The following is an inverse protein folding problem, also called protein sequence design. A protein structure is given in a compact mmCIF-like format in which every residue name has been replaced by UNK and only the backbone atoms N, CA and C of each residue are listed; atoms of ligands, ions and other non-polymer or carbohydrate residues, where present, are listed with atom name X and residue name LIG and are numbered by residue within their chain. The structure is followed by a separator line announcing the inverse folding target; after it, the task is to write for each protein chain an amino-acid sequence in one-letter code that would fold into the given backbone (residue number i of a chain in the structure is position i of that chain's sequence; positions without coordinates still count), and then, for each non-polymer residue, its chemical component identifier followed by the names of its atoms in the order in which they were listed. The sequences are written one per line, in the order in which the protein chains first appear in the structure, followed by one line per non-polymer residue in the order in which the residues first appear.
data_IF_511556184446
#
_entry.id   IF_511556184446
#
_cell.length_a   1.000
_cell.length_b   1.000
_cell.length_c   1.000
_cell.angle_alpha   90.00
_cell.angle_beta   90.00
_cell.angle_gamma   90.00
#
_symmetry.space_group_name_H-M   'P 1'
#
loop_
_entity.id
_entity.type
_entity.pdbx_description
1 polymer ?
#
# COMPACT_ATOMS: atom_id res chain seq x y z
N UNK A 1 -35.37 -18.01 -51.47
CA UNK A 1 -33.84 -17.47 -51.21
C UNK A 1 -33.47 -17.08 -49.80
N UNK A 2 -33.04 -17.42 -48.88
CA UNK A 2 -33.40 -16.27 -47.78
C UNK A 2 -31.86 -15.76 -47.00
N UNK A 3 -31.64 -14.73 -47.07
CA UNK A 3 -30.49 -13.86 -46.79
C UNK A 3 -30.57 -14.30 -44.80
N UNK A 4 -29.69 -14.89 -44.39
CA UNK A 4 -29.44 -15.07 -43.00
C UNK A 4 -28.94 -14.16 -42.40
N UNK A 5 -28.91 -12.40 -41.87
CA UNK A 5 -28.18 -11.77 -41.50
C UNK A 5 -27.78 -12.42 -40.19
N UNK A 6 -26.49 -12.95 -40.04
CA UNK A 6 -25.93 -13.16 -39.10
C UNK A 6 -25.28 -11.72 -38.09
N UNK A 7 -26.05 -11.14 -36.98
CA UNK A 7 -25.72 -10.18 -36.37
C UNK A 7 -24.30 -10.51 -35.31
N UNK A 8 -23.07 -9.97 -35.24
CA UNK A 8 -22.18 -10.58 -34.65
C UNK A 8 -22.27 -9.19 -33.62
N UNK A 9 -22.76 -9.65 -32.14
CA UNK A 9 -23.06 -8.43 -31.23
C UNK A 9 -21.59 -8.75 -31.01
N UNK A 10 -20.77 -7.27 -30.63
CA UNK A 10 -19.99 -7.08 -29.96
C UNK A 10 -19.57 -6.63 -28.55
N UNK A 11 -19.57 -7.77 -27.61
CA UNK A 11 -19.53 -7.81 -26.04
C UNK A 11 -18.45 -7.13 -25.72
N UNK A 12 -18.50 -5.46 -25.99
CA UNK A 12 -17.84 -5.14 -25.17
C UNK A 12 -17.80 -5.37 -23.77
N UNK A 13 -17.08 -6.32 -22.89
CA UNK A 13 -16.71 -6.60 -21.84
C UNK A 13 -15.85 -5.14 -21.15
N UNK A 14 -16.72 -4.46 -20.50
CA UNK A 14 -16.22 -3.55 -19.50
C UNK A 14 -15.50 -4.33 -17.87
N UNK A 15 -14.65 -4.26 -17.98
CA UNK A 15 -13.83 -4.49 -16.92
C UNK A 15 -14.10 -3.53 -15.87
N UNK A 16 -14.62 -3.38 -15.36
CA UNK A 16 -15.00 -2.04 -13.71
C UNK A 16 -14.36 -2.95 -13.30
N UNK A 17 -12.71 -2.25 -13.01
CA UNK A 17 -12.41 -2.10 -12.14
C UNK A 17 -12.45 -1.58 -10.52
N UNK A 18 -12.79 -2.37 -9.82
CA UNK A 18 -13.65 -1.91 -8.78
C UNK A 18 -12.78 -0.93 -7.89
N UNK A 19 -12.83 0.79 -7.96
CA UNK A 19 -11.95 1.37 -7.37
C UNK A 19 -11.93 1.60 -5.77
N UNK A 20 -10.79 1.20 -5.35
CA UNK A 20 -10.67 1.00 -4.18
C UNK A 20 -10.06 2.17 -4.03
N UNK A 21 -10.92 2.90 -2.20
CA UNK A 21 -10.71 4.23 -1.62
C UNK A 21 -10.26 4.10 -0.23
N UNK A 22 -9.40 4.57 0.11
CA UNK A 22 -9.43 5.25 1.61
C UNK A 22 -10.13 6.10 2.15
N UNK A 23 -10.58 5.60 3.26
CA UNK A 23 -11.27 6.83 4.04
C UNK A 23 -10.83 7.43 5.39
N UNK A 24 -10.89 8.67 5.56
CA UNK A 24 -10.38 9.13 6.73
C UNK A 24 -11.44 9.66 7.59
N UNK A 25 -10.86 9.74 8.87
CA UNK A 25 -11.54 10.24 9.73
C UNK A 25 -12.64 11.09 9.57
N UNK A 26 -12.80 12.07 8.55
CA UNK A 26 -13.72 13.35 8.47
C UNK A 26 -14.57 12.36 7.56
N UNK A 27 -14.74 11.26 6.81
CA UNK A 27 -15.62 11.02 6.24
C UNK A 27 -15.11 10.90 4.83
N UNK A 28 -14.19 11.99 4.55
CA UNK A 28 -13.96 11.77 2.90
C UNK A 28 -12.94 10.55 2.36
N UNK A 29 -13.46 10.77 1.41
CA UNK A 29 -12.91 9.38 0.53
C UNK A 29 -11.87 9.35 -0.54
N UNK A 30 -11.02 8.86 -0.95
CA UNK A 30 -9.62 9.19 -1.58
C UNK A 30 -9.76 7.76 -2.65
N UNK A 31 -9.80 7.88 -3.88
CA UNK A 31 -9.15 7.25 -4.44
C UNK A 31 -7.98 6.43 -4.32
N UNK A 32 -7.69 4.95 -4.34
CA UNK A 32 -6.76 4.32 -4.05
C UNK A 32 -5.93 3.45 -4.48
N UNK A 33 -5.38 2.72 -4.78
CA UNK A 33 -4.83 1.69 -4.84
C UNK A 33 -5.35 0.12 -4.47
N UNK A 34 -5.42 -0.95 -4.81
CA UNK A 34 -5.76 -2.02 -4.02
C UNK A 34 -4.76 -2.18 -3.10
N UNK A 35 -4.58 -2.56 -1.88
CA UNK A 35 -3.58 -2.59 -1.11
C UNK A 35 -2.82 -3.78 -1.41
N UNK A 36 -1.64 -3.67 -1.49
CA UNK A 36 -0.24 -4.29 -1.59
C UNK A 36 0.02 -5.35 -0.68
N UNK A 37 0.10 -6.87 -0.46
CA UNK A 37 1.11 -7.15 0.52
C UNK A 37 2.44 -7.50 0.46
N UNK A 38 3.28 -6.66 1.01
CA UNK A 38 4.71 -6.89 0.97
C UNK A 38 5.37 -7.77 2.04
N UNK A 39 6.50 -8.59 1.74
CA UNK A 39 6.99 -9.71 2.98
C UNK A 39 8.05 -8.81 3.69
N UNK A 40 7.64 -9.51 5.02
CA UNK A 40 8.07 -7.98 6.10
C UNK A 40 9.55 -9.12 6.37
N UNK A 41 11.06 -9.15 6.53
CA UNK A 41 11.72 -9.81 6.45
C UNK A 41 12.15 -10.19 7.93
N UNK A 42 11.25 -10.17 9.40
CA UNK A 42 11.68 -10.43 10.41
C UNK A 42 10.82 -11.78 10.99
N UNK A 43 11.89 -12.37 11.83
CA UNK A 43 11.22 -14.20 12.22
C UNK A 43 10.19 -13.65 13.70
N UNK A 44 9.68 -12.49 13.32
CA UNK A 44 8.42 -12.15 14.71
C UNK A 44 7.37 -11.79 13.87
N UNK A 45 7.45 -11.11 12.74
CA UNK A 45 6.51 -10.84 11.93
C UNK A 45 6.07 -11.57 10.93
N UNK A 46 4.78 -12.87 11.56
CA UNK A 46 4.24 -13.43 10.50
C UNK A 46 3.26 -13.32 9.54
N UNK A 47 2.81 -12.16 9.91
CA UNK A 47 1.82 -11.29 8.79
C UNK A 47 2.79 -10.34 7.79
N UNK A 48 1.95 -10.20 6.54
CA UNK A 48 2.45 -9.55 5.52
C UNK A 48 2.07 -7.98 5.66
N UNK A 49 2.41 -6.62 5.89
CA UNK A 49 2.12 -5.65 6.54
C UNK A 49 1.55 -5.60 5.05
N UNK A 50 0.23 -4.45 4.88
CA UNK A 50 -0.26 -4.31 3.67
C UNK A 50 0.08 -2.92 3.61
N UNK A 51 0.41 -2.68 2.52
CA UNK A 51 0.43 -0.93 1.81
C UNK A 51 -0.10 -0.23 0.54
N UNK A 52 -1.19 0.27 0.85
CA UNK A 52 -1.97 1.07 -0.09
C UNK A 52 -1.30 2.87 -0.42
N UNK A 53 -1.90 2.99 -1.42
CA UNK A 53 -1.48 4.61 -2.24
C UNK A 53 -2.73 5.10 -2.37
N UNK A 54 -2.89 6.13 -1.57
CA UNK A 54 -3.98 7.05 -2.28
C UNK A 54 -4.33 8.50 -3.17
N UNK A 55 -4.69 8.80 -3.92
CA UNK A 55 -4.66 10.19 -3.95
C UNK A 55 -5.72 11.18 -3.50
N UNK A 56 -5.01 12.58 -3.30
CA UNK A 56 -5.57 13.65 -2.61
C UNK A 56 -5.84 14.89 -3.73
N UNK A 57 -5.85 16.15 -3.08
CA UNK A 57 -6.36 17.20 -4.23
C UNK A 57 -4.82 17.44 -4.55
N UNK A 58 -4.27 17.57 -3.30
CA UNK A 58 -2.45 18.20 -3.03
C UNK A 58 -1.61 16.94 -3.12
N UNK A 59 -1.55 15.62 -3.09
CA UNK A 59 -0.76 14.70 -3.29
C UNK A 59 -1.23 13.54 -3.13
N UNK A 60 -0.83 12.81 -1.62
CA UNK A 60 -1.39 11.57 -1.61
C UNK A 60 -1.37 11.02 -0.33
N UNK A 61 -2.04 10.05 0.24
CA UNK A 61 -1.86 8.91 1.23
C UNK A 61 -1.47 8.07 0.82
N UNK A 62 -0.21 7.21 2.10
CA UNK A 62 0.25 6.04 2.29
C UNK A 62 -0.43 5.82 3.53
N UNK A 63 -0.85 4.12 3.26
CA UNK A 63 -1.78 3.94 4.32
C UNK A 63 -0.81 2.09 4.10
N UNK A 64 -0.42 2.22 6.01
CA UNK A 64 0.39 0.73 6.38
C UNK A 64 -0.69 0.36 6.96
N UNK A 65 -1.07 -1.21 7.21
CA UNK A 65 -2.15 -1.86 7.82
C UNK A 65 -0.70 -3.01 8.17
N UNK A 66 -0.70 -3.48 9.61
CA UNK A 66 -0.19 -4.55 9.76
C UNK A 66 -1.24 -5.32 11.00
N UNK A 67 -1.18 -6.56 11.17
CA UNK A 67 -1.65 -7.60 12.02
C UNK A 67 -1.07 -7.38 13.73
N UNK A 68 -1.91 -6.97 14.21
CA UNK A 68 -1.12 -6.76 15.72
C UNK A 68 -1.68 -7.83 16.85
N UNK A 69 -1.03 -8.03 18.14
CA UNK A 69 -1.49 -9.10 18.97
C UNK A 69 -2.59 -8.34 19.95
N UNK A 70 -2.23 -6.93 20.01
CA UNK A 70 -3.23 -6.19 20.83
C UNK A 70 -3.51 -4.45 20.26
N UNK A 71 -4.55 -4.05 20.39
CA UNK A 71 -5.02 -2.88 20.09
C UNK A 71 -3.74 -1.50 20.48
N UNK A 72 -2.82 -1.99 21.71
CA UNK A 72 -1.96 -0.74 21.78
C UNK A 72 -0.86 -0.49 21.08
N UNK A 73 -0.64 -1.78 20.19
CA UNK A 73 0.01 -1.41 19.61
C UNK A 73 -0.06 -0.80 18.07
N UNK A 74 1.02 0.15 17.56
CA UNK A 74 0.41 0.73 16.27
C UNK A 74 1.94 1.14 15.49
N UNK A 75 1.75 1.50 14.16
CA UNK A 75 2.89 1.86 13.41
C UNK A 75 3.01 3.54 13.91
N UNK A 76 4.10 3.45 14.10
CA UNK A 76 4.47 5.24 14.60
C UNK A 76 5.43 5.55 13.54
N UNK A 77 5.72 7.19 14.07
CA UNK A 77 6.57 8.57 13.72
C UNK A 77 7.01 8.60 12.07
N UNK A 78 7.78 7.44 11.75
CA UNK A 78 8.32 8.04 10.43
C UNK A 78 8.13 6.40 9.96
N UNK A 79 7.98 6.71 8.57
CA UNK A 79 8.04 5.46 7.48
C UNK A 79 9.19 6.26 6.32
N UNK A 80 9.82 5.41 5.84
CA UNK A 80 10.54 5.50 4.85
C UNK A 80 10.38 4.52 3.62
N UNK A 81 9.64 5.39 2.45
CA UNK A 81 9.43 4.31 1.25
C UNK A 81 10.72 4.31 0.21
N UNK A 82 11.48 3.06 0.08
CA UNK A 82 12.80 3.32 -0.83
C UNK A 82 12.03 3.33 -2.17
N UNK A 83 12.38 3.73 -2.93
CA UNK A 83 12.38 3.44 -4.27
C UNK A 83 13.39 2.32 -5.04
N UNK A 84 13.34 2.42 -6.24
CA UNK A 84 13.86 0.91 -7.14
C UNK A 84 15.44 1.97 -8.09
N UNK A 85 14.63 3.29 -7.91
CA UNK A 85 15.77 4.44 -8.19
C UNK A 85 16.49 5.47 -7.31
N UNK A 86 16.76 4.01 -5.98
CA UNK A 86 17.59 4.76 -4.87
C UNK A 86 17.12 6.06 -4.35
N UNK A 87 15.92 6.52 -4.67
CA UNK A 87 15.23 7.86 -3.78
C UNK A 87 14.26 7.39 -2.61
N UNK A 88 14.74 7.95 -1.65
CA UNK A 88 14.35 7.79 -0.25
C UNK A 88 12.99 8.96 0.38
N UNK A 89 11.91 8.19 0.18
CA UNK A 89 10.54 9.35 0.14
C UNK A 89 10.42 9.29 2.03
N UNK A 90 10.04 10.28 2.92
CA UNK A 90 10.29 10.04 4.06
C UNK A 90 9.01 10.88 4.52
N UNK A 91 8.14 10.17 5.26
CA UNK A 91 6.62 10.11 5.66
C UNK A 91 6.66 10.32 7.15
N UNK A 92 6.22 11.46 7.70
CA UNK A 92 5.96 11.70 8.84
C UNK A 92 4.69 11.30 9.35
N UNK A 93 4.15 10.51 10.33
CA UNK A 93 2.99 10.22 10.91
C UNK A 93 2.18 11.61 11.60
N UNK A 94 1.20 11.55 11.51
CA UNK A 94 -0.02 12.70 11.60
C UNK A 94 -1.22 12.13 12.53
N UNK A 95 -1.11 10.93 13.33
CA UNK A 95 -2.10 11.03 14.65
C UNK A 95 -2.76 10.30 13.72
N UNK A 96 -3.42 9.97 12.13
CA UNK A 96 -4.50 9.47 11.68
C UNK A 96 -4.60 8.11 11.75
N UNK A 97 -4.52 7.17 13.06
CA UNK A 97 -4.74 5.90 13.23
C UNK A 97 -6.18 5.51 13.21
N UNK A 98 -6.14 3.89 13.17
CA UNK A 98 -7.40 2.91 13.06
C UNK A 98 -7.15 1.85 13.34
N UNK A 99 -7.69 1.05 14.80
CA UNK A 99 -7.66 -0.35 15.32
C UNK A 99 -8.90 -0.83 14.26
N UNK A 100 -8.71 -2.01 13.99
CA UNK A 100 -10.12 -2.64 13.86
C UNK A 100 -9.41 -4.13 13.54
N UNK A 101 -10.65 -5.36 13.86
CA UNK A 101 -10.53 -6.33 13.65
C UNK A 101 -8.85 -7.05 14.02
N UNK A 102 -8.15 -6.32 15.09
CA UNK A 102 -6.43 -7.36 14.84
C UNK A 102 -5.52 -6.44 14.06
N UNK A 103 -6.28 -5.42 13.45
CA UNK A 103 -5.25 -4.97 12.35
C UNK A 103 -4.90 -3.42 12.59
N UNK A 104 -3.97 -2.93 13.02
CA UNK A 104 -4.01 -1.46 13.09
C UNK A 104 -3.25 -0.61 11.79
N UNK A 105 -4.11 0.03 11.68
CA UNK A 105 -3.89 1.08 10.65
C UNK A 105 -2.81 2.48 10.71
N UNK A 106 -2.27 3.00 10.05
CA UNK A 106 -1.82 4.30 10.15
C UNK A 106 -1.72 5.25 8.98
N UNK A 107 -1.91 6.16 8.71
CA UNK A 107 -2.55 7.04 7.27
C UNK A 107 -0.71 8.36 7.50
N UNK A 108 0.12 8.38 6.22
CA UNK A 108 1.06 9.22 6.58
C UNK A 108 0.67 10.39 5.13
N UNK A 109 0.74 11.32 5.07
CA UNK A 109 0.75 12.15 3.74
C UNK A 109 1.99 12.43 3.55
N UNK A 110 1.87 12.50 1.78
CA UNK A 110 2.52 12.65 0.63
C UNK A 110 2.39 13.47 -0.05
N UNK A 111 3.28 14.89 -0.63
CA UNK A 111 3.02 15.78 -1.10
C UNK A 111 3.02 15.73 -2.76
N UNK A 112 3.00 16.33 -3.66
CA UNK A 112 2.86 16.43 -4.89
C UNK A 112 3.73 15.57 -5.54
N UNK A 113 5.26 16.32 -4.93
CA UNK A 113 6.62 15.65 -5.19
C UNK A 113 6.67 14.03 -5.24
N UNK A 114 6.51 13.98 -4.10
CA UNK A 114 6.17 12.31 -3.65
C UNK A 114 5.63 11.90 -4.37
N UNK A 115 4.22 11.88 -4.76
CA UNK A 115 3.29 11.02 -5.44
C UNK A 115 4.09 11.33 -7.05
N UNK A 116 4.69 12.01 -7.42
CA UNK A 116 5.20 12.04 -8.79
C UNK A 116 6.47 11.24 -8.90
N UNK A 117 7.18 10.83 -7.82
CA UNK A 117 8.16 10.09 -7.51
C UNK A 117 7.23 8.38 -7.69
N UNK A 118 6.93 8.43 -7.34
CA UNK A 118 6.31 7.11 -6.28
C UNK A 118 5.24 6.54 -8.04
N UNK A 119 4.93 7.92 -8.76
CA UNK A 119 4.38 7.57 -10.52
C UNK A 119 5.42 6.98 -11.32
N UNK A 120 6.85 7.14 -10.72
CA UNK A 120 7.72 6.83 -12.25
C UNK A 120 8.65 6.09 -11.52
N UNK A 121 8.37 5.87 -10.23
CA UNK A 121 9.62 4.36 -9.81
C UNK A 121 8.66 3.75 -8.73
N UNK A 122 9.27 2.47 -9.36
CA UNK A 122 8.96 1.19 -8.13
C UNK A 122 8.52 1.39 -6.71
N UNK A 123 8.66 1.18 -6.09
CA UNK A 123 8.81 1.23 -4.54
C UNK A 123 9.27 -0.51 -4.47
N UNK A 124 10.59 -0.54 -3.47
CA UNK A 124 11.71 -1.28 -3.46
C UNK A 124 11.10 -2.26 -2.32
N UNK A 125 10.66 -1.32 -1.27
CA UNK A 125 10.55 -1.73 0.45
C UNK A 125 10.33 -0.29 1.14
N UNK A 126 9.38 -0.46 2.17
CA UNK A 126 8.79 0.24 3.21
C UNK A 126 9.60 0.06 4.54
N UNK A 127 10.04 1.24 5.13
CA UNK A 127 10.73 0.79 6.77
C UNK A 127 9.70 1.04 7.42
N UNK A 128 9.37 0.85 8.47
CA UNK A 128 8.72 1.40 9.56
C UNK A 128 8.54 0.76 10.92
N UNK A 129 7.74 1.63 12.01
CA UNK A 129 8.56 1.36 13.68
C UNK A 129 7.39 0.35 13.82
N UNK A 130 7.09 -0.51 14.65
CA UNK A 130 6.00 -0.55 15.81
C UNK A 130 6.24 -0.35 16.76
N UNK A 131 5.26 0.49 17.80
CA UNK A 131 5.57 0.77 19.12
C UNK A 131 3.88 0.27 19.92
N UNK A 132 3.81 0.31 21.09
CA UNK A 132 3.30 0.25 21.87
C UNK A 132 3.14 1.78 23.31
N UNK A 133 2.56 0.69 24.22
CA UNK A 133 2.90 1.53 25.43
C UNK A 133 3.90 1.68 25.93
N UNK A 134 4.67 2.47 26.49
CA UNK A 134 6.05 1.74 27.60
C UNK A 134 5.82 0.67 28.38
N UNK A 135 4.38 0.22 29.01
CA UNK A 135 5.10 -0.77 29.54
C UNK A 135 4.50 -1.90 29.66
N UNK A 136 4.59 -2.20 27.61
CA UNK A 136 3.87 -3.43 27.15
C UNK A 136 5.56 -3.55 26.64
N UNK A 137 5.86 -4.61 26.90
CA UNK A 137 6.77 -5.43 26.01
C UNK A 137 5.92 -6.60 25.51
N UNK A 138 6.36 -6.30 24.03
CA UNK A 138 5.78 -7.22 23.02
C UNK A 138 6.73 -7.94 21.92
N UNK A 139 6.58 -8.86 21.36
CA UNK A 139 7.77 -9.34 20.06
C UNK A 139 7.68 -8.62 19.09
N UNK A 140 6.37 -7.89 18.65
CA UNK A 140 5.92 -7.44 17.76
C UNK A 140 6.61 -5.74 17.69
N UNK A 141 7.13 -5.23 18.76
CA UNK A 141 7.62 -4.02 18.86
C UNK A 141 9.02 -3.70 18.31
N UNK A 142 9.34 -3.24 17.05
CA UNK A 142 10.18 -2.72 16.62
C UNK A 142 10.47 -2.04 14.95
N UNK A 143 11.17 -2.53 14.76
CA UNK A 143 12.29 -1.82 13.61
C UNK A 143 11.32 -2.69 11.71
N UNK A 144 10.88 -2.49 11.44
CA UNK A 144 10.87 -3.92 10.42
C UNK A 144 11.05 -3.13 8.74
N UNK A 145 11.02 -3.97 7.91
CA UNK A 145 11.58 -3.78 6.19
C UNK A 145 10.35 -4.24 6.07
N UNK A 146 9.38 -4.31 5.12
CA UNK A 146 8.16 -4.93 4.09
C UNK A 146 8.61 -4.57 2.72
N UNK A 147 9.38 -5.89 1.87
CA UNK A 147 9.95 -5.65 0.75
C UNK A 147 8.79 -5.78 -0.67
N UNK A 148 8.82 -5.05 -0.97
CA UNK A 148 8.28 -5.57 -2.70
C UNK A 148 8.68 -6.45 -3.31
N UNK A 149 8.15 -7.91 -3.30
CA UNK A 149 8.09 -8.95 -2.89
C UNK A 149 7.32 -10.06 -3.17
N UNK A 150 6.75 -10.74 -3.90
CA UNK A 150 5.10 -11.75 -4.02
C UNK A 150 5.64 -12.87 -2.77
N UNK A 151 6.66 -13.62 -2.47
CA UNK A 151 6.75 -14.45 -1.33
C UNK A 151 8.13 -14.30 -0.72
N UNK A 152 7.89 -15.01 0.29
CA UNK A 152 9.44 -15.06 0.82
C UNK A 152 10.35 -15.86 -0.04
N UNK A 153 10.25 -16.64 -0.21
CA UNK A 153 10.99 -17.65 -1.65
C UNK A 153 11.95 -16.32 -2.46
N UNK A 154 10.65 -15.67 -2.98
CA UNK A 154 11.80 -14.69 -4.14
C UNK A 154 12.74 -13.50 -3.56
N UNK A 155 12.50 -13.51 -2.06
CA UNK A 155 13.68 -12.93 -1.43
C UNK A 155 15.59 -13.76 -1.60
N UNK A 156 14.87 -15.14 -2.08
CA UNK A 156 16.65 -16.08 -2.15
C UNK A 156 16.68 -15.85 -3.80
N UNK A 157 15.31 -15.99 -4.49
CA UNK A 157 15.87 -16.09 -6.12
C UNK A 157 16.40 -14.90 -6.80
N UNK A 158 17.28 -15.17 -7.87
CA UNK A 158 17.61 -14.07 -8.84
C UNK A 158 16.42 -13.18 -9.31
N UNK A 159 15.64 -14.09 -9.56
CA UNK A 159 14.31 -13.45 -10.58
C UNK A 159 13.55 -12.97 -9.58
N UNK A 160 13.07 -12.39 -8.91
CA UNK A 160 12.40 -11.31 -7.94
C UNK A 160 11.26 -11.11 -8.35
N UNK A 161 10.18 -11.95 -8.35
CA UNK A 161 8.99 -11.14 -8.93
C UNK A 161 8.43 -10.27 -7.86
N UNK A 162 8.11 -8.82 -8.20
CA UNK A 162 7.88 -7.51 -7.74
C UNK A 162 6.21 -7.07 -8.30
N UNK A 163 5.68 -6.43 -7.29
CA UNK A 163 4.31 -5.38 -7.73
C UNK A 163 5.06 -4.74 -8.84
N UNK A 164 4.44 -4.11 -9.98
CA UNK A 164 4.76 -3.03 -10.23
C UNK A 164 3.82 -2.11 -9.58
N UNK A 165 4.18 -1.22 -9.14
CA UNK A 165 3.49 -0.17 -8.25
C UNK A 165 3.59 0.86 -9.04
N UNK A 166 4.42 1.89 -9.27
CA UNK A 166 4.07 2.94 -10.09
C UNK A 166 3.55 2.85 -11.25
N UNK A 167 3.23 1.67 -12.20
CA UNK A 167 1.84 1.70 -12.71
C UNK A 167 0.37 1.48 -12.37
N UNK A 168 0.79 0.87 -11.46
CA UNK A 168 -0.52 1.37 -10.45
C UNK A 168 -0.96 2.21 -9.75
N UNK A 169 -0.22 3.37 -9.15
CA UNK A 169 -0.38 4.51 -8.73
C UNK A 169 -0.48 5.52 -9.88
N UNK A 170 -0.22 5.27 -10.78
CA UNK A 170 -0.28 6.11 -12.25
C UNK A 170 -1.79 6.04 -12.82
N UNK A 171 -2.45 4.71 -12.39
CA UNK A 171 -4.03 4.68 -12.92
C UNK A 171 -4.19 5.94 -12.22
N UNK A 172 -4.38 6.32 -10.64
CA UNK A 172 -4.95 7.13 -9.97
C UNK A 172 -4.95 8.51 -10.75
N UNK A 173 -4.47 8.46 -12.11
CA UNK A 173 -4.36 9.69 -12.40
C UNK A 173 -5.12 10.19 -13.73
N UNK A 174 -5.43 8.92 -14.18
CA UNK A 174 -5.96 8.73 -15.56
C UNK A 174 -7.04 9.62 -15.70
N UNK A 175 -7.68 10.51 -16.25
CA UNK A 175 -8.84 10.95 -16.47
C UNK A 175 -10.17 10.00 -17.02
N UNK A 176 -10.70 9.72 -16.38
CA UNK A 176 -11.92 8.81 -16.50
C UNK A 176 -12.47 9.47 -17.58
#
# INVERSE_FOLDING_TARGET
MKKLLLGIGLFCVFTNFAQHTIIIQSGKKYPATQPWEFVANSYVYEASPKVQIAKTESGGLLKISVKVSNEKLYVWERIFINLKNNVVIYCLDKGMREFKDGVASTLFLLNAREMKQLQNHDIADVRFKIIGKRSDFDSQIGTFTASNILTVFDAFSPDKKTIDTKSVIAELYKKK
#
